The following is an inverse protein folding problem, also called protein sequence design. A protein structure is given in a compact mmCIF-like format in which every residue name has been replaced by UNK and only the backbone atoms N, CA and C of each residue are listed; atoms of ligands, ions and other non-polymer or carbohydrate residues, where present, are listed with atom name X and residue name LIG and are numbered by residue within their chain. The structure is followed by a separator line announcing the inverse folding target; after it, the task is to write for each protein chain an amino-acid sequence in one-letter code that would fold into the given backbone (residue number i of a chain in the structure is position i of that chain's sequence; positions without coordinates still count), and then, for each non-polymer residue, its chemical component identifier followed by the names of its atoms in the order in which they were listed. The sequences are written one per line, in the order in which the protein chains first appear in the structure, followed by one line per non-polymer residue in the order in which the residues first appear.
data_IF_234222858241
#
_entry.id   IF_234222858241
#
_cell.length_a   1.000
_cell.length_b   1.000
_cell.length_c   1.000
_cell.angle_alpha   90.00
_cell.angle_beta   90.00
_cell.angle_gamma   90.00
#
_symmetry.space_group_name_H-M   'P 1'
#
loop_
_entity.id
_entity.type
_entity.pdbx_description
1 polymer ?
#
# COMPACT_ATOMS: atom_id res chain seq x y z
N UNK A 1 -18.23 -15.01 -3.47
CA UNK A 1 -16.87 -14.95 -4.68
C UNK A 1 -17.37 -13.82 -5.46
N UNK A 2 -18.43 -12.89 -6.04
CA UNK A 2 -18.61 -12.01 -6.31
C UNK A 2 -17.93 -10.76 -6.16
N UNK A 3 -17.98 -10.86 -4.80
CA UNK A 3 -17.70 -9.53 -3.93
C UNK A 3 -16.11 -9.24 -3.89
N UNK A 4 -15.54 -9.98 -3.64
CA UNK A 4 -13.80 -10.02 -3.60
C UNK A 4 -13.50 -9.96 -5.26
N UNK A 5 -13.72 -10.37 -5.88
CA UNK A 5 -13.28 -10.26 -7.54
C UNK A 5 -13.94 -8.71 -7.83
N UNK A 6 -14.86 -8.14 -7.87
CA UNK A 6 -15.40 -6.55 -8.06
C UNK A 6 -14.87 -5.61 -7.18
N UNK A 7 -14.31 -6.06 -5.68
CA UNK A 7 -13.74 -5.26 -5.31
C UNK A 7 -12.17 -4.78 -5.57
N UNK A 8 -11.73 -5.87 -6.03
CA UNK A 8 -10.29 -5.96 -6.32
C UNK A 8 -10.28 -5.45 -8.13
N UNK A 9 -11.32 -5.65 -9.22
CA UNK A 9 -11.14 -5.03 -10.67
C UNK A 9 -11.04 -3.81 -10.12
N UNK A 10 -12.38 -3.14 -9.16
CA UNK A 10 -12.69 -1.69 -9.10
C UNK A 10 -11.53 -0.89 -8.41
N UNK A 11 -11.14 -1.65 -7.06
CA UNK A 11 -9.63 -1.13 -6.79
C UNK A 11 -8.54 -0.87 -7.49
N UNK A 12 -8.28 -2.22 -8.49
CA UNK A 12 -7.24 -2.25 -9.32
C UNK A 12 -6.99 -0.69 -10.58
N UNK A 13 -8.57 -0.64 -11.11
CA UNK A 13 -8.56 0.36 -12.00
C UNK A 13 -8.57 1.61 -11.54
N UNK A 14 -8.84 2.27 -10.46
CA UNK A 14 -9.12 3.42 -9.67
C UNK A 14 -7.74 3.58 -9.30
N UNK A 15 -6.78 2.69 -8.77
CA UNK A 15 -5.54 2.67 -8.69
C UNK A 15 -3.86 3.25 -9.70
N UNK A 16 -4.39 1.99 -10.54
CA UNK A 16 -4.03 2.46 -11.96
C UNK A 16 -3.72 3.88 -12.44
N UNK A 17 -5.09 4.85 -12.13
CA UNK A 17 -5.05 5.86 -12.85
C UNK A 17 -4.09 7.00 -12.26
N UNK A 18 -4.27 6.69 -10.63
CA UNK A 18 -3.77 7.56 -9.77
C UNK A 18 -2.39 7.04 -9.43
N UNK A 19 -1.43 5.73 -9.87
CA UNK A 19 0.02 6.08 -9.64
C UNK A 19 -0.17 6.31 -10.99
N UNK A 20 -0.58 6.32 -12.19
CA UNK A 20 -0.44 6.99 -13.60
C UNK A 20 -0.07 8.74 -13.54
N UNK A 21 -1.54 9.36 -12.84
CA UNK A 21 -1.01 10.99 -12.52
C UNK A 21 -0.10 11.28 -11.98
N UNK A 22 0.46 10.74 -10.84
CA UNK A 22 1.64 11.01 -9.74
C UNK A 22 2.93 10.49 -10.14
N UNK A 23 3.00 9.54 -11.05
CA UNK A 23 4.49 9.73 -12.06
C UNK A 23 4.48 10.30 -13.32
N UNK A 24 3.34 10.77 -13.78
CA UNK A 24 3.30 11.71 -14.83
C UNK A 24 3.75 13.35 -14.49
N UNK A 25 3.32 13.37 -12.93
CA UNK A 25 3.85 15.13 -12.19
C UNK A 25 4.68 15.02 -11.48
N UNK A 26 5.84 14.41 -11.98
CA UNK A 26 6.87 14.43 -11.18
C UNK A 26 7.12 13.93 -9.72
N UNK A 27 5.62 13.63 -8.97
CA UNK A 27 5.63 13.97 -7.61
C UNK A 27 5.65 12.25 -6.77
N UNK A 28 6.19 12.02 -5.59
CA UNK A 28 6.67 11.22 -5.64
C UNK A 28 4.99 10.17 -4.98
N UNK A 29 4.93 8.73 -6.14
CA UNK A 29 3.81 8.21 -5.73
C UNK A 29 4.29 7.00 -4.59
N UNK A 30 2.79 7.36 -3.47
CA UNK A 30 2.01 6.77 -2.30
C UNK A 30 1.37 6.06 -2.54
N UNK A 31 0.78 5.36 -3.89
CA UNK A 31 -0.39 5.05 -3.57
C UNK A 31 -0.90 4.12 -2.77
N UNK A 32 -0.43 3.95 -1.97
CA UNK A 32 -1.10 3.11 -0.87
C UNK A 32 -1.69 3.84 -0.07
N UNK A 33 -1.29 5.11 0.34
CA UNK A 33 -1.90 5.97 1.41
C UNK A 33 -3.18 6.51 0.80
N UNK A 34 -3.14 7.16 -0.66
CA UNK A 34 -4.47 7.11 -1.06
C UNK A 34 -5.52 6.01 -1.60
N UNK A 35 -5.13 4.93 -1.99
CA UNK A 35 -5.61 3.77 -1.62
C UNK A 35 -5.97 3.48 -0.10
N UNK A 36 -5.74 3.76 0.80
CA UNK A 36 -6.24 3.35 1.91
C UNK A 36 -7.46 4.32 2.32
N UNK A 37 -7.20 5.33 2.20
CA UNK A 37 -7.72 7.01 2.91
C UNK A 37 -8.91 6.85 1.83
N UNK A 38 -8.91 7.00 0.17
CA UNK A 38 -9.99 7.04 -0.31
C UNK A 38 -10.53 6.13 -1.07
N UNK A 39 -10.64 4.54 -0.60
CA UNK A 39 -10.93 3.56 -1.54
C UNK A 39 -10.88 2.18 -1.03
N UNK A 40 -9.69 1.65 -0.61
CA UNK A 40 -10.03 0.39 0.13
C UNK A 40 -11.00 0.53 1.82
N UNK A 41 -10.55 1.83 2.52
CA UNK A 41 -11.48 1.65 3.97
C UNK A 41 -13.03 1.80 3.36
N UNK A 42 -13.20 3.47 2.66
CA UNK A 42 -14.13 3.35 2.30
C UNK A 42 -15.29 2.11 1.25
N UNK A 43 -14.70 1.50 0.77
CA UNK A 43 -15.57 0.44 0.67
C UNK A 43 -15.54 -0.59 1.23
N UNK A 44 -15.14 -1.11 2.15
CA UNK A 44 -14.84 -2.06 3.23
C UNK A 44 -15.77 -1.72 4.18
N UNK A 45 -16.18 -0.22 4.81
CA UNK A 45 -17.48 0.20 5.26
C UNK A 45 -18.75 0.44 4.62
N UNK A 46 -18.38 0.52 3.24
CA UNK A 46 -19.85 0.78 2.47
C UNK A 46 -20.48 -1.08 1.83
N UNK A 47 -19.49 -1.86 2.42
CA UNK A 47 -19.40 -3.01 2.33
C UNK A 47 -20.09 -4.02 3.21
N UNK A 48 -19.95 -3.53 4.77
CA UNK A 48 -19.99 -3.81 6.16
C UNK A 48 -21.40 -3.11 6.29
N UNK A 49 -22.10 -2.41 5.68
CA UNK A 49 -23.33 -1.32 5.78
C UNK A 49 -24.25 -2.46 5.65
N UNK A 50 -23.87 -2.49 4.10
CA UNK A 50 -24.63 -3.48 3.34
C UNK A 50 -25.01 -4.76 4.00
N UNK A 51 -24.10 -5.32 4.45
CA UNK A 51 -24.23 -6.69 5.56
C UNK A 51 -24.60 -6.42 6.74
N UNK A 52 -24.89 -5.58 7.57
CA UNK A 52 -25.37 -5.01 8.92
C UNK A 52 -23.75 -5.49 9.50
N UNK A 53 -22.55 -5.24 9.14
CA UNK A 53 -21.65 -5.55 9.87
C UNK A 53 -20.52 -4.05 10.60
N UNK A 54 -20.85 -4.06 11.91
CA UNK A 54 -20.03 -2.72 12.32
C UNK A 54 -18.76 -2.97 12.07
N UNK A 55 -18.27 -3.57 12.76
CA UNK A 55 -16.61 -3.77 13.32
C UNK A 55 -15.67 -4.51 11.19
N UNK A 56 -14.67 -3.73 11.32
CA UNK A 56 -14.22 -4.01 10.23
C UNK A 56 -12.04 -4.67 10.78
N UNK A 57 -11.98 -5.71 10.36
CA UNK A 57 -10.50 -6.13 10.79
C UNK A 57 -9.46 -6.01 9.99
N UNK A 58 -8.29 -5.46 9.99
CA UNK A 58 -7.20 -5.74 8.81
C UNK A 58 -6.15 -5.78 8.99
N UNK A 59 -4.92 -6.69 8.59
CA UNK A 59 -3.77 -6.58 8.78
C UNK A 59 -2.75 -5.83 9.03
N UNK A 60 -3.09 -4.59 9.09
CA UNK A 60 -2.39 -3.26 9.59
C UNK A 60 -1.34 -3.52 11.06
N UNK A 61 -0.37 -3.16 10.92
CA UNK A 61 0.86 -2.77 12.02
C UNK A 61 0.36 -1.86 12.37
N UNK A 62 -0.67 -1.23 12.88
CA UNK A 62 -0.55 -0.13 13.38
C UNK A 62 -2.01 0.16 15.21
N UNK A 63 -1.95 0.86 15.51
CA UNK A 63 -2.45 1.03 16.69
C UNK A 63 -3.41 1.90 16.62
N UNK A 64 -4.67 2.08 17.17
CA UNK A 64 -6.14 2.57 17.27
C UNK A 64 -5.99 3.27 19.00
N UNK A 65 -6.03 4.78 19.39
CA UNK A 65 -6.19 5.18 20.81
C UNK A 65 -7.38 6.10 20.59
N UNK A 66 -8.13 6.02 21.92
CA UNK A 66 -9.39 6.74 22.37
C UNK A 66 -8.65 7.86 23.04
N UNK A 67 -8.68 9.08 22.27
CA UNK A 67 -8.13 10.12 23.43
C UNK A 67 -9.08 11.26 23.31
N UNK A 68 -9.31 11.92 24.67
CA UNK A 68 -11.02 12.51 24.90
C UNK A 68 -12.04 12.27 24.36
N UNK A 69 -12.42 12.75 22.92
CA UNK A 69 -13.29 12.44 22.18
C UNK A 69 -13.32 12.10 20.80
N UNK A 70 -11.78 11.76 20.51
CA UNK A 70 -11.46 10.90 19.53
C UNK A 70 -10.83 9.75 19.64
N UNK A 71 -11.15 9.12 18.30
CA UNK A 71 -10.40 7.98 17.70
C UNK A 71 -8.52 8.81 16.81
N UNK A 72 -7.57 8.20 17.02
CA UNK A 72 -6.25 8.42 17.14
C UNK A 72 -5.16 7.36 16.19
N UNK A 73 -4.83 7.18 15.57
CA UNK A 73 -4.09 6.61 14.86
C UNK A 73 -2.35 7.06 15.68
N UNK A 74 -1.69 5.69 15.96
CA UNK A 74 -0.90 5.68 16.10
C UNK A 74 0.29 4.23 15.94
N UNK A 75 1.69 4.56 15.78
CA UNK A 75 2.50 3.35 15.05
C UNK A 75 2.53 2.26 15.86
N UNK A 76 2.09 1.17 15.32
CA UNK A 76 2.12 -0.54 15.46
C UNK A 76 3.88 -0.61 16.68
N UNK A 77 3.58 -1.85 17.75
CA UNK A 77 4.54 -2.36 18.04
C UNK A 77 5.80 -2.58 17.84
N UNK A 78 5.50 -3.31 16.14
CA UNK A 78 6.48 -3.67 15.26
C UNK A 78 7.24 -2.36 14.62
N UNK A 79 8.33 -1.63 15.51
CA UNK A 79 8.67 -0.41 14.12
C UNK A 79 8.95 -0.36 12.92
N UNK A 80 9.44 -2.01 12.61
CA UNK A 80 9.92 -1.86 11.09
C UNK A 80 9.34 -2.37 10.56
N UNK A 81 7.76 -2.76 10.92
CA UNK A 81 6.50 -3.10 10.30
C UNK A 81 5.44 -1.93 10.18
N UNK A 82 5.52 -1.10 10.58
CA UNK A 82 4.54 0.18 10.96
C UNK A 82 3.63 0.81 9.84
N UNK A 83 2.62 0.64 9.54
CA UNK A 83 1.69 1.20 8.31
C UNK A 83 1.01 2.28 8.74
N UNK A 84 1.19 3.25 10.15
CA UNK A 84 0.58 4.36 10.67
C UNK A 84 0.65 5.43 9.47
N UNK A 85 1.45 5.55 9.00
CA UNK A 85 1.79 6.42 7.68
C UNK A 85 0.56 6.22 6.66
N UNK A 86 0.04 4.89 6.19
CA UNK A 86 -0.90 4.55 5.35
C UNK A 86 -2.27 5.43 6.08
N UNK A 87 -2.50 5.24 6.86
CA UNK A 87 -3.75 5.32 7.16
C UNK A 87 -4.17 6.64 8.23
N UNK A 88 -3.10 8.07 7.55
CA UNK A 88 -3.51 9.25 8.70
C UNK A 88 -4.77 10.04 8.01
N UNK A 89 -5.21 9.77 6.57
CA UNK A 89 -6.20 10.29 6.39
C UNK A 89 -7.80 9.99 6.36
N UNK A 90 -7.96 8.60 7.66
CA UNK A 90 -8.89 7.93 8.07
C UNK A 90 -9.50 9.07 8.45
N UNK A 91 -11.42 8.91 8.28
CA UNK A 91 -12.67 9.60 9.22
C UNK A 91 -12.84 8.95 10.57
N UNK A 92 -13.83 9.69 11.58
CA UNK A 92 -13.59 9.07 12.60
C UNK A 92 -14.84 7.77 12.53
N UNK A 93 -15.70 8.07 11.82
CA UNK A 93 -16.58 6.81 11.36
C UNK A 93 -15.43 5.53 11.28
N UNK A 94 -15.11 5.40 10.32
CA UNK A 94 -14.19 4.70 9.74
C UNK A 94 -12.82 3.95 11.24
N UNK A 95 -12.49 4.96 11.45
CA UNK A 95 -11.54 4.97 12.80
C UNK A 95 -12.64 4.07 14.03
N UNK A 96 -13.70 4.75 14.03
CA UNK A 96 -14.62 3.61 15.51
C UNK A 96 -14.46 1.98 14.97
N UNK A 97 -14.63 1.60 13.63
CA UNK A 97 -15.42 0.80 13.49
C UNK A 97 -14.21 -0.25 13.14
N UNK A 98 -12.75 0.04 13.11
CA UNK A 98 -11.40 -0.24 12.97
C UNK A 98 -10.98 -2.05 14.01
N UNK A 99 -10.65 -2.47 13.56
CA UNK A 99 -9.77 -3.74 14.41
C UNK A 99 -8.86 -3.88 13.65
N UNK A 100 -7.15 -3.48 14.33
CA UNK A 100 -6.04 -3.63 14.12
C UNK A 100 -5.55 -4.93 14.57
N UNK A 101 -5.84 -5.73 14.94
CA UNK A 101 -5.06 -7.41 15.77
C UNK A 101 -3.93 -7.29 15.69
N UNK A 102 -2.82 -6.72 14.79
CA UNK A 102 -1.56 -6.92 14.21
C UNK A 102 -0.89 -5.39 15.29
N UNK A 103 -1.75 -4.64 15.59
CA UNK A 103 -1.07 -3.35 15.82
C UNK A 103 -0.35 -3.83 17.23
N UNK A 104 -0.81 -4.44 18.28
CA UNK A 104 0.30 -5.24 19.41
C UNK A 104 1.42 -5.97 18.80
N UNK A 105 1.26 -6.37 18.08
CA UNK A 105 1.87 -7.93 17.74
C UNK A 105 3.55 -7.35 17.18
N UNK A 106 4.57 -7.99 17.43
CA UNK A 106 6.21 -7.80 17.17
C UNK A 106 6.18 -9.38 16.10
N UNK A 107 7.28 -9.35 15.73
CA UNK A 107 8.13 -10.84 15.11
C UNK A 107 7.71 -12.10 15.04
N UNK A 108 6.86 -12.07 16.42
CA UNK A 108 5.58 -13.73 16.53
C UNK A 108 4.73 -14.19 16.04
N UNK A 109 4.50 -12.97 14.74
CA UNK A 109 3.36 -13.43 14.01
C UNK A 109 3.10 -14.34 13.58
N UNK A 110 4.53 -14.65 13.03
CA UNK A 110 4.51 -16.19 12.13
C UNK A 110 4.41 -17.55 12.93
N UNK A 111 5.08 -17.48 14.13
CA UNK A 111 5.33 -18.10 15.56
C UNK A 111 3.96 -18.40 15.74
N UNK A 112 3.08 -17.40 16.18
CA UNK A 112 1.37 -17.76 16.33
C UNK A 112 0.91 -18.63 14.77
N UNK A 113 0.53 -17.94 13.94
CA UNK A 113 0.52 -18.95 12.49
C UNK A 113 0.56 -19.74 12.51
N UNK A 114 2.20 -20.39 12.92
CA UNK A 114 2.53 -21.93 12.76
C UNK A 114 2.31 -22.45 13.67
N UNK A 115 2.15 -22.28 14.88
CA UNK A 115 1.01 -22.59 16.41
C UNK A 115 -0.51 -23.16 16.15
N UNK A 116 -0.93 -22.06 15.14
CA UNK A 116 -2.19 -22.38 14.46
C UNK A 116 -2.57 -23.27 13.27
N UNK A 117 -1.04 -23.99 12.87
CA UNK A 117 -1.32 -24.88 11.84
C UNK A 117 -1.40 -23.86 10.74
N UNK A 118 -1.00 -22.89 10.60
CA UNK A 118 -1.54 -22.02 9.00
C UNK A 118 0.02 -22.24 8.61
N UNK A 119 0.30 -22.92 7.82
CA UNK A 119 1.55 -23.41 6.76
C UNK A 119 1.41 -21.51 6.28
N UNK A 120 2.65 -21.82 6.55
CA UNK A 120 3.41 -20.47 5.64
C UNK A 120 2.94 -20.77 4.24
N UNK A 121 2.27 -19.93 3.43
CA UNK A 121 2.81 -20.32 1.75
C UNK A 121 4.04 -19.85 1.68
N UNK A 122 5.21 -20.39 1.94
CA UNK A 122 6.62 -20.79 1.66
C UNK A 122 6.51 -19.41 0.92
N UNK A 123 7.77 -18.79 1.61
CA UNK A 123 9.23 -18.31 0.63
C UNK A 123 8.91 -17.03 -0.44
N UNK A 124 7.92 -16.72 -1.26
CA UNK A 124 7.43 -15.54 -1.46
C UNK A 124 8.17 -14.76 -1.31
N UNK A 125 9.15 -14.13 -1.50
CA UNK A 125 10.28 -12.97 -1.05
C UNK A 125 9.37 -11.73 -0.88
N UNK A 126 9.29 -11.18 0.66
CA UNK A 126 9.47 -10.04 0.81
C UNK A 126 9.59 -8.92 -0.42
N UNK A 127 8.53 -8.83 -1.46
CA UNK A 127 9.07 -7.76 -2.76
C UNK A 127 7.99 -6.56 -2.25
N UNK A 128 8.64 -5.67 -1.19
CA UNK A 128 7.88 -4.08 -0.62
C UNK A 128 7.64 -3.86 -1.85
N UNK A 129 6.03 -3.48 -1.82
CA UNK A 129 5.79 -2.93 -2.94
C UNK A 129 4.66 -4.01 -4.57
N UNK A 130 4.98 -5.05 -4.11
CA UNK A 130 4.01 -5.84 -4.89
C UNK A 130 2.23 -5.34 -5.16
N UNK A 131 2.38 -4.16 -5.03
CA UNK A 131 0.97 -3.57 -5.85
C UNK A 131 0.54 -4.26 -6.44
N UNK A 132 -0.48 -4.28 -6.53
CA UNK A 132 -2.11 -4.70 -7.35
C UNK A 132 -1.59 -4.92 -8.77
N UNK A 133 -0.42 -5.12 -9.05
CA UNK A 133 -0.02 -5.34 -10.64
C UNK A 133 0.56 -6.98 -11.01
N UNK A 134 -0.25 -7.44 -11.93
CA UNK A 134 0.20 -8.70 -12.40
C UNK A 134 1.52 -9.31 -13.00
N UNK A 135 1.78 -8.11 -13.50
CA UNK A 135 3.15 -7.62 -14.03
C UNK A 135 4.18 -6.98 -13.89
N UNK A 136 4.11 -6.32 -12.28
CA UNK A 136 5.13 -5.68 -12.25
C UNK A 136 5.11 -4.25 -12.42
N UNK A 137 5.87 -2.91 -11.59
CA UNK A 137 5.58 -1.59 -12.40
C UNK A 137 6.63 -1.30 -13.43
N UNK A 138 7.45 -2.14 -13.86
CA UNK A 138 7.74 -1.68 -15.32
C UNK A 138 7.57 -2.56 -16.35
N UNK A 139 6.58 -3.18 -16.73
CA UNK A 139 5.77 -3.48 -17.55
C UNK A 139 4.55 -2.80 -17.74
N UNK A 140 3.79 -2.30 -16.56
CA UNK A 140 2.84 -1.44 -16.16
C UNK A 140 2.97 -0.13 -16.81
N UNK A 141 4.09 0.40 -16.56
CA UNK A 141 4.54 1.39 -17.15
C UNK A 141 4.78 1.65 -18.71
N UNK A 142 5.42 0.36 -19.04
CA UNK A 142 5.51 0.59 -20.64
C UNK A 142 4.39 0.13 -21.47
N UNK A 143 3.03 -0.57 -20.55
CA UNK A 143 2.43 -0.60 -20.87
C UNK A 143 0.88 0.60 -21.61
N UNK A 144 0.94 1.39 -20.76
CA UNK A 144 -0.12 2.40 -19.95
C UNK A 144 0.78 3.87 -20.11
N UNK A 145 2.08 4.03 -19.78
CA UNK A 145 2.76 5.45 -20.34
C UNK A 145 2.31 6.06 -21.84
N UNK A 146 2.37 7.27 -22.05
CA UNK A 146 2.18 7.61 -23.24
C UNK A 146 3.36 7.45 -24.03
N UNK A 147 3.61 7.39 -25.28
CA UNK A 147 4.58 6.77 -26.53
C UNK A 147 5.21 8.31 -26.16
N UNK A 148 6.73 7.86 -25.54
CA UNK A 148 7.74 8.37 -25.64
C UNK A 148 7.63 9.34 -24.28
N UNK A 149 6.62 8.99 -23.58
CA UNK A 149 6.93 9.78 -22.34
C UNK A 149 8.35 8.80 -21.12
N UNK A 150 8.28 7.26 -21.40
CA UNK A 150 9.56 7.12 -21.11
C UNK A 150 11.08 6.61 -21.87
N UNK A 151 12.12 7.74 -21.62
CA UNK A 151 13.27 7.45 -22.60
C UNK A 151 14.54 7.23 -21.70
N UNK A 152 15.05 6.21 -22.12
CA UNK A 152 16.90 6.62 -21.63
C UNK A 152 17.28 7.44 -21.50
N UNK A 153 17.88 7.50 -20.27
CA UNK A 153 19.24 8.74 -19.58
C UNK A 153 19.95 8.42 -18.76
N UNK A 154 20.77 9.10 -18.33
CA UNK A 154 21.53 9.30 -17.07
C UNK A 154 21.36 9.20 -15.97
N UNK A 155 22.08 8.85 -15.27
CA UNK A 155 22.51 9.05 -13.63
C UNK A 155 23.72 10.03 -13.52
N UNK A 156 23.60 10.82 -12.77
CA UNK A 156 24.29 11.66 -12.39
C UNK A 156 24.93 12.12 -11.30
N UNK A 157 25.74 12.14 -10.05
CA UNK A 157 26.67 12.69 -8.96
C UNK A 157 26.16 14.12 -8.78
N UNK A 158 26.25 14.00 -7.62
CA UNK A 158 25.92 15.98 -6.97
C UNK A 158 26.98 17.06 -7.94
N UNK A 159 28.06 16.44 -8.75
CA UNK A 159 29.46 17.12 -9.44
C UNK A 159 28.54 17.20 -10.42
N UNK A 160 27.28 17.04 -10.81
CA UNK A 160 27.47 16.42 -12.66
C UNK A 160 28.07 15.84 -13.30
N UNK A 161 28.32 14.45 -13.05
CA UNK A 161 28.93 13.61 -13.56
C UNK A 161 28.48 12.16 -14.01
N UNK A 162 28.16 11.62 -14.96
CA UNK A 162 27.71 10.80 -15.67
C UNK A 162 28.39 9.32 -14.68
N UNK A 163 27.61 8.86 -13.89
CA UNK A 163 27.94 7.44 -13.09
C UNK A 163 26.89 6.39 -14.11
N UNK A 164 26.16 6.57 -14.66
CA UNK A 164 25.31 5.36 -15.22
C UNK A 164 24.39 5.45 -15.90
N UNK A 165 23.96 4.88 -16.48
CA UNK A 165 22.69 4.71 -17.58
C UNK A 165 21.40 4.26 -17.23
N UNK A 166 19.96 4.52 -17.32
CA UNK A 166 18.54 3.62 -17.51
C UNK A 166 17.41 4.31 -18.26
N UNK A 167 17.21 2.83 -18.42
CA UNK A 167 15.91 2.69 -19.23
C UNK A 167 14.49 3.39 -19.24
N UNK A 168 14.80 4.37 -18.31
CA UNK A 168 13.44 5.74 -18.15
C UNK A 168 13.66 5.79 -16.00
N UNK A 169 13.50 6.64 -15.63
CA UNK A 169 13.33 7.28 -14.59
C UNK A 169 12.28 6.73 -13.65
N UNK A 170 10.92 6.84 -14.58
CA UNK A 170 9.95 6.03 -13.45
C UNK A 170 9.99 4.77 -13.57
N UNK A 171 11.32 3.86 -13.66
CA UNK A 171 11.51 2.85 -12.88
C UNK A 171 12.24 2.27 -11.89
N UNK A 172 12.49 3.38 -11.53
CA UNK A 172 13.39 3.74 -10.10
C UNK A 172 12.36 4.59 -9.27
N UNK A 173 12.74 3.98 -7.70
CA UNK A 173 12.58 5.02 -6.53
C UNK A 173 13.55 5.44 -5.92
N UNK A 174 13.62 6.57 -5.31
CA UNK A 174 14.03 7.64 -4.35
C UNK A 174 15.01 6.41 -3.28
N UNK A 175 15.59 5.84 -3.41
CA UNK A 175 16.72 5.13 -2.25
C UNK A 175 16.61 4.00 -2.53
N UNK A 176 15.85 3.46 -3.70
CA UNK A 176 16.46 2.11 -4.23
C UNK A 176 18.01 1.64 -4.24
N UNK A 177 18.22 0.33 -3.21
CA UNK A 177 19.42 0.41 -3.38
C UNK A 177 19.68 -1.08 -4.40
N UNK A 178 19.03 -1.81 -5.26
CA UNK A 178 19.41 -2.81 -6.63
C UNK A 178 18.14 -2.01 -7.06
#
# INVERSE_FOLDING_TARGET
FPISYMMHVKLSKKNHSLLYLRIHGRTYAVPCTLCNNFLKWPLLRDMADKLNIFYLATGHYVKKNFIGKHWHISCGADRDKDQSFFLWGLPQDILERMLLPLGELTKRVREIAAERGISESSEEERQPGRMLLPYGLPDFLKEHAPHGSIAPGHFYDTDGKIIGTHEGYPFYTVGQRR
#
